data_IF_166294326754
#
_entry.id   IF_166294326754
#
_cell.length_a   1.000
_cell.length_b   1.000
_cell.length_c   1.000
_cell.angle_alpha   90.00
_cell.angle_beta   90.00
_cell.angle_gamma   90.00
#
_symmetry.space_group_name_H-M   'P 1'
#
loop_
_entity.id
_entity.type
_entity.pdbx_description
1 polymer ?
#
# COMPACT_ATOMS: atom_id res chain seq x y z
N UNK A 1 -53.36 0.89 0.72
CA UNK A 1 -51.93 0.18 -0.35
C UNK A 1 -51.42 -0.74 -0.36
N UNK A 2 -51.50 -1.60 -0.70
CA UNK A 2 -50.34 -2.67 -0.47
C UNK A 2 -49.15 -2.70 -0.38
N UNK A 3 -48.29 -3.06 0.32
CA UNK A 3 -47.12 -2.47 1.01
C UNK A 3 -46.53 -4.13 0.34
N UNK A 4 -45.36 -3.29 -0.55
CA UNK A 4 -45.13 -4.31 -2.30
C UNK A 4 -43.85 -5.08 -1.04
N UNK A 5 -43.58 -6.08 -0.85
CA UNK A 5 -42.37 -6.96 -0.33
C UNK A 5 -41.09 -5.93 -1.23
N UNK A 6 -40.77 -6.06 -0.71
CA UNK A 6 -38.51 -5.63 -1.32
C UNK A 6 -38.25 -7.35 -1.57
N UNK A 7 -38.68 -7.53 -2.88
CA UNK A 7 -37.79 -8.14 -3.27
C UNK A 7 -36.57 -8.58 -3.32
N UNK A 8 -35.87 -9.34 -2.96
CA UNK A 8 -34.33 -9.22 -2.81
C UNK A 8 -33.85 -8.84 -4.03
N UNK A 9 -32.95 -7.50 -4.30
CA UNK A 9 -32.27 -7.34 -5.50
C UNK A 9 -31.29 -8.57 -5.61
N UNK A 10 -31.64 -9.67 -6.55
CA UNK A 10 -30.82 -10.30 -7.03
C UNK A 10 -30.44 -9.76 -8.18
N UNK A 11 -28.70 -9.36 -7.47
CA UNK A 11 -27.81 -8.40 -8.47
C UNK A 11 -27.90 -8.94 -9.77
N UNK A 12 -28.31 -9.52 -10.91
CA UNK A 12 -27.77 -9.99 -12.02
C UNK A 12 -26.87 -9.46 -12.77
N UNK A 13 -25.43 -9.23 -11.71
CA UNK A 13 -24.51 -8.78 -12.33
C UNK A 13 -23.04 -9.68 -12.34
N UNK A 14 -23.26 -10.78 -12.90
CA UNK A 14 -21.87 -11.37 -13.15
C UNK A 14 -20.60 -10.77 -13.58
N UNK A 15 -19.82 -10.94 -12.28
CA UNK A 15 -18.54 -10.92 -11.95
C UNK A 15 -17.65 -9.36 -11.94
N UNK A 16 -17.76 -8.89 -11.22
CA UNK A 16 -15.98 -7.94 -10.71
C UNK A 16 -16.19 -7.84 -8.99
N UNK A 17 -15.37 -8.75 -8.82
CA UNK A 17 -15.16 -8.63 -7.26
C UNK A 17 -14.43 -7.30 -6.97
N UNK A 18 -14.09 -5.93 -6.33
CA UNK A 18 -13.90 -5.40 -6.22
C UNK A 18 -12.01 -5.55 -5.87
N UNK A 19 -11.23 -4.75 -6.83
CA UNK A 19 -10.09 -5.15 -7.22
C UNK A 19 -9.14 -5.62 -5.61
N UNK A 20 -8.32 -5.91 -5.43
CA UNK A 20 -7.90 -5.69 -4.13
C UNK A 20 -6.95 -4.99 -4.43
N UNK A 21 -6.68 -3.69 -2.78
CA UNK A 21 -5.56 -2.73 -2.43
C UNK A 21 -3.75 -3.02 -3.18
N UNK A 22 -3.66 -2.32 -4.47
CA UNK A 22 -2.64 -2.34 -5.12
C UNK A 22 -1.82 -2.00 -3.74
N UNK A 23 -0.51 -2.68 -4.18
CA UNK A 23 1.07 -2.40 -3.14
C UNK A 23 2.11 -1.89 -3.95
N UNK A 24 1.81 -0.55 -3.68
CA UNK A 24 3.15 0.43 -4.24
C UNK A 24 4.57 -0.65 -4.24
N UNK A 25 5.82 -0.18 -5.12
CA UNK A 25 7.00 -0.92 -5.23
C UNK A 25 7.34 -0.07 -4.24
N UNK A 26 8.83 -0.59 -3.30
CA UNK A 26 9.19 -0.69 -2.32
C UNK A 26 10.15 1.21 -2.43
N UNK A 27 10.99 0.98 -3.94
CA UNK A 27 11.64 2.23 -4.13
C UNK A 27 10.14 3.45 -4.39
N UNK A 28 9.75 3.21 -4.80
CA UNK A 28 8.80 4.25 -5.01
C UNK A 28 8.26 5.07 -4.25
N UNK A 29 7.56 3.97 -3.42
CA UNK A 29 7.27 4.72 -1.89
C UNK A 29 8.47 5.22 -0.98
N UNK A 30 9.55 4.46 -0.95
CA UNK A 30 10.61 5.40 -0.29
C UNK A 30 11.22 6.89 -1.06
N UNK A 31 11.33 6.85 -2.24
CA UNK A 31 11.31 8.10 -3.28
C UNK A 31 10.48 9.14 -2.82
N UNK A 32 9.28 8.94 -2.54
CA UNK A 32 8.02 9.60 -2.07
C UNK A 32 7.97 9.81 -0.90
N UNK A 33 8.33 9.12 -0.39
CA UNK A 33 9.04 9.58 1.37
C UNK A 33 9.75 10.66 1.19
N UNK A 34 11.41 10.43 0.61
CA UNK A 34 12.48 11.20 0.54
C UNK A 34 11.94 12.83 0.27
N UNK A 35 11.26 12.77 -0.63
CA UNK A 35 10.31 14.20 -1.14
C UNK A 35 9.71 14.86 -0.28
N UNK A 36 8.55 14.10 0.48
CA UNK A 36 8.06 14.72 1.18
C UNK A 36 8.57 15.24 2.39
N UNK A 37 10.05 14.87 2.93
CA UNK A 37 10.46 14.70 4.00
C UNK A 37 11.40 16.24 4.03
N UNK A 38 12.03 16.75 2.65
CA UNK A 38 13.00 17.09 1.79
C UNK A 38 12.94 19.09 3.04
N UNK A 39 11.42 19.05 2.50
CA UNK A 39 10.95 20.02 3.37
C UNK A 39 10.88 20.48 4.69
N UNK A 40 10.63 19.51 5.51
CA UNK A 40 9.99 19.32 6.85
C UNK A 40 11.34 19.02 7.52
N UNK A 41 12.55 18.95 7.15
CA UNK A 41 13.51 18.78 7.99
C UNK A 41 14.54 19.47 7.43
N UNK A 42 15.67 19.79 8.38
CA UNK A 42 16.74 20.43 8.42
C UNK A 42 17.84 19.87 7.12
N UNK A 43 18.90 19.78 6.46
CA UNK A 43 19.79 19.23 5.87
C UNK A 43 20.62 18.59 6.53
N UNK A 44 20.74 18.70 7.77
CA UNK A 44 21.39 17.47 8.36
C UNK A 44 20.58 16.53 8.88
N UNK A 45 19.76 16.65 9.15
CA UNK A 45 18.61 15.72 9.57
C UNK A 45 17.58 14.54 7.94
N UNK A 46 17.85 15.73 6.87
CA UNK A 46 17.28 14.57 5.77
C UNK A 46 18.38 14.30 5.30
N UNK A 47 20.07 14.95 5.50
CA UNK A 47 21.00 13.77 5.33
C UNK A 47 21.06 12.29 6.07
N UNK A 48 21.20 12.20 7.18
CA UNK A 48 20.84 11.18 8.15
C UNK A 48 19.28 10.34 7.66
N UNK A 49 18.41 10.70 7.40
CA UNK A 49 17.03 9.53 7.23
C UNK A 49 17.28 9.32 5.70
N UNK A 50 18.22 9.92 4.40
CA UNK A 50 18.37 9.48 3.27
C UNK A 50 19.41 7.90 3.42
N UNK A 51 20.28 8.73 4.22
CA UNK A 51 20.92 7.16 4.47
C UNK A 51 20.30 5.65 4.92
N UNK A 52 19.51 5.96 6.02
CA UNK A 52 18.90 5.52 6.71
C UNK A 52 17.71 4.41 5.55
N UNK A 53 17.11 5.64 4.84
CA UNK A 53 16.25 4.82 3.88
C UNK A 53 16.98 4.23 2.96
N UNK A 54 18.68 4.74 2.65
CA UNK A 54 19.21 3.71 1.10
C UNK A 54 19.23 2.25 2.09
N UNK A 55 19.72 2.49 3.41
CA UNK A 55 20.02 0.96 3.90
C UNK A 55 19.18 0.13 3.82
N UNK A 56 17.59 0.85 4.42
CA UNK A 56 16.23 0.13 4.47
C UNK A 56 16.41 -0.70 3.68
N UNK A 57 16.28 0.12 1.65
CA UNK A 57 15.28 -0.39 0.99
C UNK A 57 17.03 -0.93 -0.06
N UNK A 58 17.92 -1.26 0.67
CA UNK A 58 19.08 -1.53 -0.18
C UNK A 58 19.09 -3.48 -0.63
N UNK A 59 19.52 -3.80 -1.47
CA UNK A 59 19.25 -5.38 -2.18
C UNK A 59 19.40 -6.38 -0.86
N UNK A 60 18.78 -7.19 -0.49
CA UNK A 60 18.51 -8.29 0.81
C UNK A 60 18.77 -7.21 2.31
N UNK A 61 18.12 -6.38 1.87
CA UNK A 61 17.62 -5.08 3.02
C UNK A 61 16.53 -5.61 3.52
N UNK A 62 16.73 -5.39 5.01
CA UNK A 62 15.04 -5.42 5.50
C UNK A 62 13.69 -4.83 5.27
N UNK A 63 13.79 -3.60 4.08
CA UNK A 63 12.46 -2.66 3.29
C UNK A 63 11.93 -4.09 2.61
N UNK A 64 13.49 -5.00 1.56
CA UNK A 64 12.39 -6.16 0.77
C UNK A 64 12.11 -6.88 1.96
N UNK A 65 12.69 -7.80 2.58
CA UNK A 65 11.83 -8.50 3.21
C UNK A 65 10.54 -8.35 4.12
N UNK A 66 9.94 -7.22 4.74
CA UNK A 66 9.13 -6.60 4.88
C UNK A 66 8.16 -6.48 3.44
N UNK A 67 8.53 -6.00 2.68
CA UNK A 67 7.58 -5.66 1.33
C UNK A 67 7.20 -7.09 0.35
N UNK A 68 8.28 -8.35 1.00
CA UNK A 68 7.91 -9.92 0.13
C UNK A 68 6.47 -9.85 1.38
N UNK A 69 6.57 -9.73 2.50
CA UNK A 69 5.78 -10.18 3.79
C UNK A 69 4.49 -9.17 3.37
N UNK A 70 4.34 -8.11 2.79
CA UNK A 70 3.30 -7.24 2.50
C UNK A 70 2.39 -7.68 1.46
N UNK A 71 2.97 -8.08 0.71
CA UNK A 71 2.95 -8.94 -0.82
C UNK A 71 2.37 -10.30 -0.64
N UNK A 72 2.83 -11.31 0.33
CA UNK A 72 2.13 -12.44 1.05
C UNK A 72 0.47 -11.89 2.03
N UNK A 73 0.62 -11.02 2.40
CA UNK A 73 -0.71 -10.52 3.19
C UNK A 73 -1.65 -10.01 2.24
N UNK A 74 -1.30 -8.98 1.03
CA UNK A 74 -2.30 -8.96 -0.14
C UNK A 74 -2.87 -10.02 -0.79
N UNK A 75 -2.17 -11.36 -0.88
CA UNK A 75 -2.40 -12.26 -1.41
C UNK A 75 -3.77 -12.97 -0.68
N UNK A 76 -3.65 -13.00 0.62
CA UNK A 76 -4.20 -13.96 1.99
C UNK A 76 -5.72 -13.21 2.16
N UNK A 77 -5.62 -11.79 2.01
CA UNK A 77 -6.68 -10.47 2.58
C UNK A 77 -7.09 -10.27 1.42
N UNK A 78 -8.64 -9.69 1.69
CA UNK A 78 -9.25 -9.10 0.82
C UNK A 78 -8.83 -7.33 0.80
N UNK A 79 -8.41 -7.05 2.27
CA UNK A 79 -7.44 -5.71 1.94
C UNK A 79 -6.32 -5.95 3.32
N UNK A 80 -5.15 -5.76 2.64
CA UNK A 80 -4.05 -5.83 3.18
C UNK A 80 -3.09 -4.47 4.54
#
# INVERSE_FOLDING_TARGET
>A
MPILNRESFKDSASGDALPKLPLPSLSETLDRYLRCMKHLLTEQQFNKTQKIVKQFGAPGGVGELLQSKLAERREKKANW
#
